data_IF_420422932691
#
_entry.id   IF_420422932691
#
_cell.length_a   1.000
_cell.length_b   1.000
_cell.length_c   1.000
_cell.angle_alpha   90.00
_cell.angle_beta   90.00
_cell.angle_gamma   90.00
#
_symmetry.space_group_name_H-M   'P 1'
#
loop_
_entity.id
_entity.type
_entity.pdbx_description
1 polymer ?
#
# COMPACT_ATOMS: atom_id res chain seq x y z
N UNK A 1 18.77 13.33 19.92
CA UNK A 1 19.91 13.34 21.22
C UNK A 1 19.27 12.69 22.36
N UNK A 2 17.81 12.19 22.78
CA UNK A 2 17.43 11.28 23.56
C UNK A 2 18.22 10.37 24.53
N UNK A 3 19.54 9.88 23.58
CA UNK A 3 20.04 9.01 24.14
C UNK A 3 21.42 9.41 24.67
N UNK A 4 21.83 10.65 24.36
CA UNK A 4 23.29 11.52 24.24
C UNK A 4 23.42 12.28 24.95
N UNK A 5 24.51 12.62 26.26
CA UNK A 5 24.53 13.67 26.83
C UNK A 5 25.10 14.52 26.23
N UNK A 6 24.08 15.85 25.62
CA UNK A 6 24.63 16.83 24.91
C UNK A 6 25.36 17.98 25.53
N UNK A 7 26.29 18.65 24.78
CA UNK A 7 27.36 19.54 25.09
C UNK A 7 26.75 20.12 25.61
N UNK A 8 27.50 21.49 26.53
CA UNK A 8 27.02 22.35 26.88
C UNK A 8 26.85 23.68 25.54
N UNK A 9 27.22 22.93 24.87
CA UNK A 9 27.73 24.37 23.17
C UNK A 9 26.45 24.32 22.53
N UNK A 10 25.84 23.27 22.73
CA UNK A 10 24.52 22.45 22.05
C UNK A 10 25.20 21.20 21.00
N UNK A 11 24.23 21.59 19.83
CA UNK A 11 24.32 20.92 18.75
C UNK A 11 24.49 21.43 17.31
N UNK A 12 25.02 21.24 16.77
CA UNK A 12 25.35 21.48 14.74
C UNK A 12 24.87 20.66 13.94
N UNK A 13 24.26 21.15 12.88
CA UNK A 13 23.80 20.60 11.26
C UNK A 13 25.32 20.83 10.65
N UNK A 14 26.21 19.91 9.90
CA UNK A 14 26.78 20.50 9.33
C UNK A 14 26.63 20.50 7.82
N UNK A 15 26.32 20.69 6.26
CA UNK A 15 26.07 20.33 5.40
C UNK A 15 27.79 20.40 4.66
N UNK A 16 28.15 19.37 4.51
CA UNK A 16 29.55 19.44 3.64
C UNK A 16 29.56 19.77 2.20
N UNK A 17 30.38 20.78 2.06
CA UNK A 17 30.36 21.02 0.71
C UNK A 17 28.38 21.92 0.17
N UNK A 18 28.60 23.31 0.94
CA UNK A 18 29.68 24.02 1.02
C UNK A 18 30.28 24.51 2.86
N UNK A 19 30.20 23.55 3.56
CA UNK A 19 30.45 23.53 4.96
C UNK A 19 29.97 24.97 5.74
N UNK A 20 28.88 24.87 5.76
CA UNK A 20 27.53 25.71 6.23
C UNK A 20 27.33 25.09 7.94
N UNK A 21 28.18 25.56 8.92
CA UNK A 21 27.94 25.12 10.24
C UNK A 21 26.37 25.59 10.59
N UNK A 22 24.95 24.93 11.12
CA UNK A 22 24.11 25.65 11.33
C UNK A 22 23.68 25.39 12.97
N UNK A 23 23.58 25.96 13.97
CA UNK A 23 22.91 25.62 15.26
C UNK A 23 21.66 24.82 15.43
N UNK A 24 21.35 24.06 15.63
CA UNK A 24 19.88 23.38 16.26
C UNK A 24 19.58 24.02 17.46
N UNK A 25 18.07 24.14 17.51
CA UNK A 25 17.24 24.69 18.59
C UNK A 25 16.65 23.44 19.06
N UNK A 26 17.00 23.56 20.63
CA UNK A 26 15.90 22.24 21.45
C UNK A 26 14.72 22.62 21.36
N UNK A 27 14.14 21.50 20.44
CA UNK A 27 12.56 21.32 20.68
C UNK A 27 11.63 20.76 21.97
N UNK A 28 12.63 20.08 22.98
CA UNK A 28 12.31 19.96 24.29
C UNK A 28 12.56 17.96 23.93
N UNK A 29 11.98 17.26 24.55
CA UNK A 29 12.25 15.71 24.32
C UNK A 29 13.45 15.22 23.53
N UNK A 30 14.39 15.65 24.06
CA UNK A 30 15.43 15.40 23.06
C UNK A 30 15.76 15.77 21.38
N UNK A 31 14.94 16.43 21.05
CA UNK A 31 14.66 16.82 19.81
C UNK A 31 15.49 18.12 19.38
N UNK A 32 16.02 18.35 18.18
CA UNK A 32 17.00 19.42 17.78
C UNK A 32 16.29 19.42 16.58
N UNK A 33 16.48 21.09 16.07
CA UNK A 33 16.19 21.25 14.53
C UNK A 33 16.40 22.72 14.28
N UNK A 34 16.76 22.54 12.95
CA UNK A 34 16.87 24.00 12.40
C UNK A 34 16.72 24.04 10.87
N UNK A 35 16.20 25.03 10.30
CA UNK A 35 16.03 25.15 8.46
C UNK A 35 17.30 26.10 8.13
N UNK A 36 18.10 25.10 7.11
CA UNK A 36 19.00 26.19 6.27
C UNK A 36 18.57 25.96 4.69
N UNK A 37 19.09 27.31 4.18
CA UNK A 37 18.80 27.73 2.76
C UNK A 37 19.69 26.68 1.95
N UNK A 38 18.81 26.35 1.08
CA UNK A 38 20.04 25.13 0.07
C UNK A 38 19.63 25.27 -1.40
N UNK A 39 20.52 25.30 -2.10
CA UNK A 39 20.17 25.23 -3.45
C UNK A 39 19.42 23.84 -3.71
N UNK A 40 18.54 24.10 -4.57
CA UNK A 40 17.32 23.01 -5.44
C UNK A 40 17.70 22.08 -6.08
N UNK A 41 17.22 21.34 -6.39
CA UNK A 41 18.06 20.16 -7.40
C UNK A 41 19.58 20.11 -7.21
N UNK A 42 19.80 19.31 -6.10
CA UNK A 42 21.05 19.27 -5.41
C UNK A 42 21.14 18.51 -4.62
N UNK A 43 22.49 17.67 -4.28
CA UNK A 43 22.70 16.43 -3.23
C UNK A 43 23.79 16.98 -2.33
N UNK A 44 23.34 16.74 -0.86
CA UNK A 44 24.64 16.80 0.34
C UNK A 44 24.76 16.33 1.19
N UNK A 45 26.17 16.30 1.19
CA UNK A 45 26.39 15.16 2.32
C UNK A 45 26.32 16.00 3.93
N UNK A 46 25.72 15.63 4.65
CA UNK A 46 25.57 16.06 5.87
C UNK A 46 25.97 15.01 7.05
N UNK A 47 26.68 15.55 8.33
CA UNK A 47 26.39 15.61 9.58
C UNK A 47 25.84 16.00 10.73
N UNK A 48 26.06 15.10 11.94
CA UNK A 48 25.25 16.08 13.25
C UNK A 48 26.75 15.95 14.19
N UNK A 49 27.10 17.25 14.94
CA UNK A 49 28.09 17.47 15.81
C UNK A 49 27.65 18.03 17.07
N UNK A 50 27.94 17.27 17.80
CA UNK A 50 27.36 17.41 19.68
C UNK A 50 28.46 18.70 20.05
N UNK A 51 28.13 19.52 20.08
CA UNK A 51 29.17 20.74 20.37
C UNK A 51 29.25 21.68 19.67
N UNK A 52 30.39 22.61 19.48
CA UNK A 52 30.15 24.15 19.10
C UNK A 52 31.23 24.13 17.90
N UNK A 53 31.08 25.11 17.23
CA UNK A 53 31.25 24.92 15.38
C UNK A 53 32.72 24.81 15.58
N UNK A 54 33.16 23.91 14.75
CA UNK A 54 34.25 23.27 14.00
C UNK A 54 34.84 22.34 15.36
N UNK A 55 34.24 21.95 16.31
CA UNK A 55 34.16 20.52 17.02
C UNK A 55 34.36 19.45 16.41
N UNK A 56 35.50 18.57 15.87
CA UNK A 56 34.72 17.41 14.94
C UNK A 56 35.09 16.06 16.16
N UNK A 57 35.71 16.18 17.10
CA UNK A 57 35.60 15.41 18.62
C UNK A 57 33.98 15.15 18.92
N UNK A 58 32.79 15.42 18.34
CA UNK A 58 31.69 15.66 19.02
C UNK A 58 30.91 15.59 17.60
N UNK A 59 31.86 14.92 16.25
CA UNK A 59 31.14 14.29 15.13
C UNK A 59 30.58 13.23 15.32
N UNK A 60 29.08 12.80 15.01
CA UNK A 60 28.34 11.78 14.97
C UNK A 60 29.02 10.49 14.16
N UNK A 61 29.07 9.24 14.68
CA UNK A 61 29.28 7.92 14.19
C UNK A 61 27.91 7.71 13.59
N UNK A 62 28.39 7.52 11.95
CA UNK A 62 26.68 6.81 10.74
C UNK A 62 27.37 5.19 11.29
N UNK A 63 26.38 4.90 11.15
CA UNK A 63 26.21 3.02 11.07
C UNK A 63 26.67 2.59 9.44
N UNK A 64 27.32 2.02 8.87
CA UNK A 64 27.68 1.75 7.80
C UNK A 64 26.85 1.39 6.54
N UNK A 65 25.11 1.13 6.95
CA UNK A 65 23.88 0.92 6.22
C UNK A 65 23.37 2.17 5.63
N UNK A 66 23.71 3.38 6.54
CA UNK A 66 23.42 4.38 6.17
C UNK A 66 24.58 6.19 6.07
N UNK A 67 25.41 4.98 5.85
CA UNK A 67 26.92 6.10 5.67
C UNK A 67 27.35 6.23 4.51
N UNK A 68 27.30 7.22 4.00
CA UNK A 68 27.66 7.34 2.70
C UNK A 68 29.04 7.99 1.96
N UNK A 69 29.90 8.34 3.22
CA UNK A 69 31.02 8.99 3.58
C UNK A 69 31.78 7.47 3.62
N UNK A 70 32.99 7.61 4.74
CA UNK A 70 33.84 6.32 5.13
C UNK A 70 33.74 6.42 6.67
N UNK A 71 34.30 5.70 7.56
CA UNK A 71 34.50 5.39 8.64
C UNK A 71 34.95 6.83 9.71
N UNK A 72 35.63 7.08 9.00
CA UNK A 72 36.77 8.20 9.59
C UNK A 72 36.36 9.92 9.37
N UNK A 73 35.09 9.93 8.18
CA UNK A 73 34.65 11.12 7.99
C UNK A 73 32.74 10.68 7.35
N UNK A 74 31.83 10.18 8.36
CA UNK A 74 30.88 9.43 8.37
C UNK A 74 30.13 11.29 7.61
N UNK A 75 29.27 10.47 6.76
CA UNK A 75 28.05 11.39 5.90
C UNK A 75 26.86 10.89 5.97
N UNK A 76 25.60 11.68 6.28
CA UNK A 76 24.87 11.66 5.73
C UNK A 76 24.16 12.02 4.30
N UNK A 77 23.47 11.41 3.85
CA UNK A 77 22.98 12.45 2.44
C UNK A 77 21.45 13.21 2.28
N UNK A 78 21.62 14.12 1.92
CA UNK A 78 20.27 14.68 1.49
C UNK A 78 19.94 14.82 0.42
N UNK A 79 19.07 14.63 -0.44
CA UNK A 79 18.93 14.69 -1.75
C UNK A 79 17.55 16.11 -1.93
N UNK A 80 17.80 17.21 -2.27
CA UNK A 80 16.81 17.90 -2.24
C UNK A 80 16.40 18.56 -3.60
N UNK A 81 15.05 18.20 -3.83
CA UNK A 81 14.11 18.36 -5.69
C UNK A 81 13.77 19.90 -5.39
N UNK A 82 12.54 20.10 -5.73
CA UNK A 82 12.12 21.34 -6.39
C UNK A 82 11.63 22.42 -5.25
N UNK A 83 11.54 22.06 -4.05
CA UNK A 83 10.89 22.37 -3.03
C UNK A 83 11.37 22.52 -1.93
N UNK A 84 10.78 23.41 -0.89
CA UNK A 84 10.89 22.68 0.60
C UNK A 84 11.22 21.55 1.32
N UNK A 85 11.95 20.61 1.74
CA UNK A 85 11.79 19.26 2.46
C UNK A 85 11.96 19.86 3.76
N UNK A 86 11.36 18.53 4.80
CA UNK A 86 11.07 18.81 6.11
C UNK A 86 11.71 16.99 6.23
N UNK A 87 12.75 16.68 6.83
CA UNK A 87 13.78 15.48 6.96
C UNK A 87 12.68 15.04 8.50
N UNK A 88 13.14 13.97 8.28
CA UNK A 88 12.07 12.80 9.31
C UNK A 88 13.34 13.21 10.62
N UNK A 89 12.86 12.56 11.33
CA UNK A 89 13.58 12.91 13.17
C UNK A 89 14.61 11.93 12.87
N UNK A 90 15.85 12.12 13.10
CA UNK A 90 16.77 10.86 13.03
C UNK A 90 17.51 10.97 14.52
N UNK A 91 17.71 9.46 15.21
CA UNK A 91 18.69 9.68 16.52
C UNK A 91 20.59 9.68 16.32
N UNK A 92 20.94 10.73 17.08
CA UNK A 92 22.57 11.25 16.86
C UNK A 92 23.01 9.75 16.55
N UNK A 93 23.95 9.53 15.57
CA UNK A 93 24.47 8.27 15.63
C UNK A 93 24.01 7.29 14.86
N UNK A 94 22.44 7.10 14.56
CA UNK A 94 21.95 6.08 14.34
C UNK A 94 21.37 6.21 12.95
N UNK A 95 21.08 5.22 11.98
CA UNK A 95 19.66 5.36 10.62
C UNK A 95 18.60 5.89 10.78
N UNK A 96 18.30 6.68 9.74
CA UNK A 96 16.29 6.62 10.34
C UNK A 96 15.77 5.39 9.83
N UNK A 97 14.53 5.84 10.97
CA UNK A 97 13.67 4.57 10.81
C UNK A 97 13.22 4.72 9.74
N UNK A 98 13.04 3.18 8.64
CA UNK A 98 12.32 3.24 7.47
C UNK A 98 10.95 2.81 7.99
N UNK A 99 9.99 3.59 7.69
CA UNK A 99 8.36 3.29 7.58
C UNK A 99 7.99 2.37 6.69
N UNK A 100 7.10 1.43 6.77
CA UNK A 100 6.55 0.27 5.84
C UNK A 100 5.77 0.35 6.45
N UNK A 101 4.71 -0.08 5.14
CA UNK A 101 3.31 -0.90 5.08
C UNK A 101 3.29 -2.26 4.69
N UNK A 102 2.03 -3.09 4.86
CA UNK A 102 2.15 -4.43 5.06
C UNK A 102 1.20 -4.56 3.34
N UNK A 103 2.04 -5.04 2.38
CA UNK A 103 1.14 -5.57 1.13
C UNK A 103 0.42 -6.44 0.94
N UNK A 104 -0.47 -7.08 0.53
CA UNK A 104 -0.87 -8.61 0.23
C UNK A 104 -0.57 -8.82 -0.91
N UNK A 105 0.00 -9.27 -1.57
CA UNK A 105 0.35 -9.70 -3.06
C UNK A 105 -0.81 -10.96 -3.41
N UNK A 106 -1.35 -10.70 -4.18
CA UNK A 106 -2.07 -11.88 -4.81
C UNK A 106 -2.30 -12.25 -6.10
N UNK A 107 -2.38 -13.50 -6.05
CA UNK A 107 -2.04 -14.11 -7.77
C UNK A 107 -3.09 -15.68 -8.07
N UNK A 108 -3.44 -15.12 -9.08
CA UNK A 108 -4.55 -16.18 -9.81
C UNK A 108 -3.77 -17.34 -10.48
N UNK A 109 -4.20 -18.87 -9.91
CA UNK A 109 -3.62 -19.79 -10.49
C UNK A 109 -4.16 -20.55 -10.84
N UNK A 110 -5.52 -20.26 -11.08
CA UNK A 110 -6.39 -21.81 -11.74
C UNK A 110 -6.56 -22.40 -12.56
N UNK A 111 -5.70 -21.33 -13.75
CA UNK A 111 -6.02 -21.79 -14.88
C UNK A 111 -3.66 -22.82 -14.85
N UNK A 112 -3.75 -22.43 -13.79
CA UNK A 112 -2.19 -23.22 -13.93
C UNK A 112 -1.73 -24.31 -13.45
N UNK A 113 -0.95 -25.47 -13.95
CA UNK A 113 -0.88 -26.70 -12.74
C UNK A 113 0.47 -26.13 -12.06
N UNK A 114 -0.09 -25.58 -11.00
CA UNK A 114 1.14 -25.49 -9.51
C UNK A 114 1.97 -26.32 -9.08
N UNK A 115 3.22 -25.76 -8.92
CA UNK A 115 4.12 -26.66 -8.50
C UNK A 115 4.45 -27.64 -7.18
N UNK A 116 4.66 -28.51 -7.14
CA UNK A 116 4.73 -29.12 -5.85
C UNK A 116 5.41 -28.08 -4.61
N UNK A 117 6.45 -27.48 -4.89
CA UNK A 117 6.98 -26.41 -4.63
C UNK A 117 6.14 -25.26 -3.96
N UNK A 118 5.36 -25.11 -4.67
CA UNK A 118 4.40 -23.80 -4.16
C UNK A 118 4.74 -22.57 -4.90
N UNK A 119 4.40 -21.68 -4.51
CA UNK A 119 4.29 -20.05 -5.55
C UNK A 119 5.19 -19.15 -4.42
N UNK A 120 5.91 -18.54 -4.81
CA UNK A 120 6.53 -17.01 -4.52
C UNK A 120 6.43 -15.51 -5.13
N UNK A 121 6.31 -14.84 -4.73
CA UNK A 121 6.60 -13.49 -4.95
C UNK A 121 8.10 -13.22 -4.71
N UNK A 122 8.40 -12.86 -5.44
CA UNK A 122 9.78 -11.96 -5.81
C UNK A 122 9.78 -10.41 -6.25
N UNK A 123 10.26 -9.38 -4.77
CA UNK A 123 10.49 -8.46 -4.90
C UNK A 123 12.32 -7.98 -5.64
N UNK A 124 11.65 -7.66 -6.59
CA UNK A 124 13.66 -7.39 -7.20
C UNK A 124 14.78 -6.65 -6.95
N UNK A 125 14.16 -5.53 -6.23
CA UNK A 125 14.70 -4.93 -5.45
C UNK A 125 14.81 -4.35 -3.83
N UNK A 126 15.23 -4.90 -3.15
CA UNK A 126 16.11 -5.88 -2.63
C UNK A 126 16.44 -7.17 -2.47
N UNK A 127 15.32 -7.70 -3.77
CA UNK A 127 15.13 -9.62 -3.92
C UNK A 127 14.86 -9.81 -2.51
N UNK A 128 13.76 -9.59 -2.24
CA UNK A 128 12.13 -10.43 -1.00
C UNK A 128 11.65 -11.49 -1.81
N UNK A 129 12.45 -12.37 -1.76
CA UNK A 129 11.50 -13.84 -2.31
C UNK A 129 10.37 -14.12 -0.61
N UNK A 130 8.99 -14.10 -1.28
CA UNK A 130 8.02 -14.91 0.27
C UNK A 130 7.15 -15.49 -0.57
N UNK A 131 7.11 -16.32 0.07
CA UNK A 131 5.67 -17.79 0.09
C UNK A 131 4.52 -17.40 0.03
N UNK A 132 4.04 -17.70 -0.64
CA UNK A 132 2.44 -17.42 -1.42
C UNK A 132 1.25 -18.75 -0.73
N UNK A 133 0.71 -18.17 0.13
CA UNK A 133 -0.48 -19.55 0.61
C UNK A 133 -1.74 -19.30 -0.34
N UNK A 134 -2.26 -20.41 -0.48
CA UNK A 134 -3.74 -20.16 -1.29
C UNK A 134 -4.65 -21.11 0.29
N UNK A 135 -4.78 -20.27 1.42
CA UNK A 135 -5.28 -21.31 2.47
C UNK A 135 -6.78 -21.40 2.64
N UNK A 136 -7.56 -20.55 2.33
CA UNK A 136 -8.78 -20.97 1.77
C UNK A 136 -9.39 -21.71 0.55
N UNK A 137 -8.40 -22.44 -0.21
CA UNK A 137 -8.63 -23.41 -1.37
C UNK A 137 -9.35 -22.67 -2.53
N UNK A 138 -9.13 -21.53 -2.47
CA UNK A 138 -9.84 -20.98 -3.52
C UNK A 138 -9.38 -20.99 -5.17
N UNK A 139 -7.52 -21.36 -5.01
CA UNK A 139 -7.07 -21.26 -6.16
C UNK A 139 -6.45 -19.59 -6.55
N UNK A 140 -6.52 -18.58 -5.71
CA UNK A 140 -5.75 -17.64 -5.54
C UNK A 140 -4.54 -17.52 -4.12
N UNK A 141 -3.17 -17.16 -4.87
CA UNK A 141 -2.47 -17.39 -3.55
C UNK A 141 -2.03 -15.76 -3.21
N UNK A 142 -1.81 -15.62 -1.88
CA UNK A 142 -1.72 -14.78 -0.95
C UNK A 142 -0.28 -14.63 -0.54
N UNK A 143 0.32 -13.44 -0.37
CA UNK A 143 1.57 -13.12 0.78
C UNK A 143 1.34 -11.83 0.99
N UNK A 144 1.62 -11.53 2.35
CA UNK A 144 2.11 -10.70 3.27
C UNK A 144 3.44 -9.91 3.27
N UNK A 145 3.54 -8.92 2.62
CA UNK A 145 4.86 -8.30 2.15
C UNK A 145 5.32 -6.63 2.62
N UNK A 146 6.04 -6.72 3.92
CA UNK A 146 5.97 -5.17 4.87
C UNK A 146 7.39 -4.65 3.63
N UNK A 147 6.96 -3.23 3.06
CA UNK A 147 7.35 -2.32 2.08
C UNK A 147 7.65 -1.59 2.35
N UNK A 148 8.91 -0.55 2.58
CA UNK A 148 8.76 0.86 2.64
C UNK A 148 8.18 2.06 1.88
N UNK A 149 7.77 2.75 2.37
CA UNK A 149 6.69 3.72 1.83
C UNK A 149 7.39 4.69 0.66
N UNK A 150 6.62 4.86 0.02
CA UNK A 150 6.76 5.80 -1.25
C UNK A 150 7.51 5.76 -2.16
N UNK A 151 7.83 3.89 -2.03
CA UNK A 151 8.84 3.72 -3.20
C UNK A 151 8.47 2.23 -4.13
N UNK A 152 8.81 2.65 -4.99
CA UNK A 152 8.07 1.66 -6.26
C UNK A 152 9.40 0.44 -6.13
N UNK A 153 8.92 -0.48 -6.31
CA UNK A 153 8.88 -1.79 -6.62
C UNK A 153 8.56 -2.66 -7.89
N UNK A 154 9.86 -3.13 -8.48
CA UNK A 154 9.59 -4.34 -9.36
C UNK A 154 9.11 -5.60 -8.71
N UNK A 155 8.41 -6.32 -9.16
CA UNK A 155 7.59 -7.51 -8.47
C UNK A 155 7.83 -8.51 -9.85
N UNK A 156 8.02 -9.84 -9.54
CA UNK A 156 7.09 -11.06 -10.40
C UNK A 156 6.65 -12.05 -9.32
N UNK A 157 5.47 -13.16 -10.12
CA UNK A 157 5.28 -14.04 -9.42
C UNK A 157 6.44 -15.35 -9.95
N UNK A 158 6.19 -16.36 -9.07
CA UNK A 158 7.07 -17.48 -9.58
C UNK A 158 6.31 -19.06 -8.96
N UNK A 159 6.28 -19.91 -9.93
CA UNK A 159 5.25 -21.09 -9.80
C UNK A 159 6.34 -22.17 -9.34
N UNK A 160 6.79 -22.01 -8.35
CA UNK A 160 7.73 -22.89 -7.74
C UNK A 160 8.53 -22.45 -6.58
N UNK A 161 9.87 -23.06 -6.02
CA UNK A 161 10.58 -22.27 -4.89
C UNK A 161 11.03 -21.66 -5.19
N UNK A 162 11.76 -20.55 -4.02
CA UNK A 162 13.02 -19.49 -4.05
C UNK A 162 14.21 -19.96 -5.27
N UNK A 163 14.33 -18.63 -5.72
CA UNK A 163 15.07 -18.71 -7.05
C UNK A 163 15.04 -19.47 -8.26
N UNK A 164 14.50 -20.38 -7.94
CA UNK A 164 13.62 -21.16 -9.43
C UNK A 164 12.99 -20.32 -10.90
N UNK A 165 14.00 -19.13 -11.10
CA UNK A 165 13.58 -18.63 -12.57
C UNK A 165 13.30 -19.36 -13.78
N UNK A 166 13.13 -20.56 -13.87
CA UNK A 166 12.32 -21.07 -14.71
C UNK A 166 10.76 -21.57 -14.66
N UNK A 167 10.15 -21.03 -13.23
CA UNK A 167 8.82 -20.68 -13.58
C UNK A 167 8.74 -19.38 -13.06
N UNK A 168 9.50 -18.52 -13.04
CA UNK A 168 8.84 -17.22 -12.98
C UNK A 168 7.94 -17.05 -14.24
N UNK A 169 6.56 -16.16 -14.07
CA UNK A 169 5.90 -15.92 -14.88
C UNK A 169 6.60 -14.68 -16.17
N UNK A 170 5.86 -15.30 -17.41
CA UNK A 170 5.72 -14.14 -18.58
C UNK A 170 4.98 -13.98 -18.92
N UNK A 171 4.96 -12.64 -18.57
CA UNK A 171 3.65 -11.28 -18.62
C UNK A 171 3.40 -11.06 -19.97
N UNK A 172 2.22 -11.47 -20.33
CA UNK A 172 1.32 -10.89 -21.64
C UNK A 172 0.65 -9.96 -21.60
N UNK A 173 0.76 -8.31 -22.03
CA UNK A 173 0.38 -7.00 -22.05
C UNK A 173 1.29 -6.01 -21.74
N UNK A 174 0.22 -5.18 -21.25
CA UNK A 174 0.83 -3.55 -21.30
C UNK A 174 1.11 -3.52 -19.32
N UNK A 175 0.94 -4.35 -18.52
CA UNK A 175 1.09 -4.33 -16.83
C UNK A 175 2.60 -4.74 -16.83
N UNK A 176 3.73 -4.99 -17.79
CA UNK A 176 4.96 -5.48 -18.24
C UNK A 176 5.19 -4.17 -17.67
N UNK A 177 7.03 -3.46 -17.18
CA UNK A 177 6.91 -2.78 -16.88
C UNK A 177 8.40 -2.58 -18.57
N UNK A 178 7.97 -2.04 -19.27
CA UNK A 178 8.13 -2.00 -20.73
C UNK A 178 8.75 -2.80 -21.36
N UNK A 179 10.05 -3.32 -21.55
CA UNK A 179 10.31 -4.01 -22.31
C UNK A 179 11.21 -5.20 -21.09
N UNK A 180 11.00 -4.97 -19.62
CA UNK A 180 11.15 -5.63 -18.80
C UNK A 180 9.99 -6.91 -18.15
N UNK A 181 10.37 -7.57 -18.31
CA UNK A 181 9.16 -9.01 -17.93
C UNK A 181 8.88 -8.58 -16.58
N UNK A 182 8.43 -7.92 -15.90
CA UNK A 182 8.04 -7.41 -14.44
C UNK A 182 6.67 -5.95 -14.47
N UNK A 183 6.25 -6.87 -13.18
CA UNK A 183 5.29 -6.04 -12.52
C UNK A 183 6.07 -4.87 -12.11
N UNK A 184 5.13 -3.61 -11.12
CA UNK A 184 5.57 -2.61 -10.86
C UNK A 184 4.52 -2.43 -9.56
N UNK A 185 5.01 -2.11 -8.72
CA UNK A 185 3.97 -1.78 -7.18
C UNK A 185 4.16 -0.18 -6.93
N UNK A 186 4.02 0.39 -6.36
CA UNK A 186 3.94 1.93 -5.90
C UNK A 186 3.47 1.79 -4.16
N UNK A 187 3.96 1.84 -3.63
CA UNK A 187 3.91 1.72 -2.03
C UNK A 187 3.47 3.32 -1.83
N UNK A 188 2.19 3.74 -0.88
CA UNK A 188 1.77 4.38 -0.28
C UNK A 188 1.26 4.36 1.08
N UNK A 189 1.04 5.38 2.04
CA UNK A 189 1.02 5.33 3.69
C UNK A 189 0.18 4.04 4.19
N UNK A 190 -0.40 3.56 3.18
CA UNK A 190 -1.42 2.69 4.19
C UNK A 190 -1.45 1.15 3.60
N UNK A 191 -1.45 0.27 4.83
CA UNK A 191 -1.74 -1.22 4.57
C UNK A 191 -2.50 -1.66 3.49
N UNK A 192 -1.79 -2.53 2.27
CA UNK A 192 -2.84 -2.03 1.25
C UNK A 192 -2.90 -4.12 0.72
N UNK A 193 -4.50 -4.43 -0.05
CA UNK A 193 -4.65 -5.50 -0.57
C UNK A 193 -4.47 -5.60 -2.19
N UNK A 194 -3.47 -6.00 -2.95
CA UNK A 194 -3.96 -5.77 -4.06
C UNK A 194 -4.80 -6.31 -4.62
N UNK A 195 -4.79 -6.55 -6.14
CA UNK A 195 -6.13 -7.18 -6.78
C UNK A 195 -5.16 -8.51 -6.83
N UNK A 196 -5.56 -9.28 -7.42
CA UNK A 196 -5.46 -10.81 -7.73
C UNK A 196 -4.90 -10.88 -8.68
N UNK A 197 -3.60 -10.68 -9.57
CA UNK A 197 -3.37 -10.73 -11.16
C UNK A 197 -3.32 -12.53 -11.66
N UNK A 198 -4.53 -12.52 -12.98
CA UNK A 198 -4.07 -13.62 -13.58
C UNK A 198 -2.63 -14.27 -14.02
N UNK A 199 -1.94 -15.28 -13.19
CA UNK A 199 -0.25 -15.60 -13.33
C UNK A 199 -0.23 -15.84 -14.83
N UNK A 200 1.04 -14.65 -15.12
CA UNK A 200 1.16 -14.34 -16.57
C UNK A 200 0.65 -13.57 -17.18
N UNK A 201 -0.51 -12.84 -16.63
CA UNK A 201 -1.20 -12.39 -17.99
C UNK A 201 -1.26 -10.74 -17.03
N UNK A 202 -1.88 -9.64 -17.87
CA UNK A 202 -2.04 -8.33 -16.99
C UNK A 202 -4.12 -8.31 -16.76
N UNK A 203 -4.85 -9.25 -17.02
CA UNK A 203 -5.95 -9.79 -16.24
C UNK A 203 -5.64 -9.64 -14.23
N UNK A 204 -6.88 -8.84 -14.05
CA UNK A 204 -7.19 -8.90 -12.81
C UNK A 204 -8.45 -9.70 -12.36
N UNK A 205 -8.52 -10.62 -11.80
CA UNK A 205 -9.21 -11.44 -10.72
C UNK A 205 -9.96 -10.94 -9.63
N UNK A 206 -11.06 -10.14 -9.98
CA UNK A 206 -11.82 -9.85 -8.56
C UNK A 206 -11.82 -11.19 -7.93
N UNK A 207 -11.65 -11.63 -6.76
CA UNK A 207 -12.51 -12.56 -5.90
C UNK A 207 -13.62 -11.64 -5.93
N UNK A 208 -14.85 -12.12 -5.56
CA UNK A 208 -16.08 -10.84 -5.53
C UNK A 208 -16.11 -9.96 -4.41
N UNK A 209 -15.10 -9.24 -4.42
CA UNK A 209 -15.37 -8.05 -3.43
C UNK A 209 -16.34 -6.82 -3.75
N UNK A 210 -17.24 -6.53 -3.13
CA UNK A 210 -18.17 -5.16 -3.07
C UNK A 210 -17.21 -4.36 -3.49
N UNK A 211 -17.76 -4.18 -4.82
CA UNK A 211 -17.09 -2.85 -5.43
C UNK A 211 -17.98 -2.04 -5.14
N UNK A 212 -17.49 -1.77 -3.56
CA UNK A 212 -18.12 0.16 -3.14
C UNK A 212 -17.28 0.83 -3.91
N UNK A 213 -17.58 1.25 -5.16
CA UNK A 213 -17.74 2.27 -5.93
C UNK A 213 -17.09 1.81 -7.44
N UNK A 214 -19.34 2.00 -7.88
CA UNK A 214 -19.24 2.38 -9.42
C UNK A 214 -21.17 2.21 -9.20
N UNK A 215 -21.76 3.08 -8.66
CA UNK A 215 -23.05 3.62 -8.58
C UNK A 215 -23.45 3.83 -10.02
N UNK A 216 -22.69 3.63 -11.02
CA UNK A 216 -23.04 3.98 -12.31
C UNK A 216 -23.54 2.72 -13.18
N UNK A 217 -23.17 1.33 -12.91
CA UNK A 217 -23.52 0.08 -13.45
C UNK A 217 -24.90 0.08 -12.95
N UNK A 218 -25.51 0.24 -11.69
CA UNK A 218 -26.77 0.07 -11.71
C UNK A 218 -27.80 1.01 -10.72
N UNK A 219 -28.99 1.19 -10.60
CA UNK A 219 -29.50 2.34 -9.69
C UNK A 219 -30.55 1.41 -9.21
N UNK A 220 -30.93 1.98 -7.76
CA UNK A 220 -31.26 1.61 -6.51
C UNK A 220 -32.73 2.35 -6.06
N UNK A 221 -33.48 2.58 -6.72
CA UNK A 221 -34.89 3.62 -5.65
C UNK A 221 -36.08 3.13 -5.81
N UNK A 222 -36.62 3.99 -4.92
CA UNK A 222 -36.36 5.07 -4.07
C UNK A 222 -35.32 4.71 -2.92
N UNK A 223 -34.38 5.43 -2.34
CA UNK A 223 -33.92 5.67 -1.63
C UNK A 223 -33.94 7.37 -0.92
N UNK A 224 -34.80 7.12 0.17
CA UNK A 224 -34.95 6.72 1.26
C UNK A 224 -36.09 5.41 0.74
N UNK A 225 -36.23 4.34 1.01
CA UNK A 225 -37.21 3.61 0.28
C UNK A 225 -38.33 3.34 1.23
N UNK A 226 -39.97 3.14 1.11
CA UNK A 226 -41.14 2.91 1.66
C UNK A 226 -41.15 1.58 1.77
N UNK A 227 -41.95 1.30 0.71
CA UNK A 227 -42.98 -0.05 0.54
C UNK A 227 -42.44 -0.87 -0.52
N UNK A 228 -41.69 -0.48 -1.56
CA UNK A 228 -41.15 -1.42 -2.50
C UNK A 228 -39.80 -0.55 -3.02
N UNK A 229 -38.89 -1.31 -3.46
CA UNK A 229 -37.09 -1.26 -4.04
C UNK A 229 -37.41 -1.91 -5.33
N UNK A 230 -36.71 -0.82 -5.80
CA UNK A 230 -36.70 -0.98 -7.50
C UNK A 230 -34.62 -1.20 -7.42
N UNK A 231 -34.42 -2.07 -8.06
CA UNK A 231 -33.08 -2.60 -8.93
C UNK A 231 -32.87 -2.59 -10.15
N UNK A 232 -32.20 -2.42 -10.89
CA UNK A 232 -32.13 -2.08 -12.38
C UNK A 232 -30.64 -1.63 -12.61
N UNK A 233 -30.34 -2.40 -14.08
CA UNK A 233 -28.81 -2.19 -14.56
C UNK A 233 -29.53 -2.28 -15.86
N UNK A 234 -28.46 -1.50 -17.09
CA UNK A 234 -28.60 -1.49 -18.42
C UNK A 234 -27.32 -2.16 -18.56
N UNK A 235 -26.21 -2.79 -17.58
CA UNK A 235 -25.01 -3.17 -18.00
C UNK A 235 -24.82 -4.59 -17.73
N UNK A 236 -25.95 -5.08 -16.94
CA UNK A 236 -25.65 -6.71 -16.56
C UNK A 236 -27.28 -7.48 -16.20
N UNK A 237 -27.17 -8.50 -16.50
CA UNK A 237 -28.66 -9.36 -16.11
C UNK A 237 -28.41 -9.49 -14.19
N UNK A 238 -29.15 -9.21 -13.99
CA UNK A 238 -29.75 -9.54 -12.27
C UNK A 238 -30.14 -11.14 -11.68
N UNK A 239 -29.08 -12.04 -11.38
CA UNK A 239 -29.25 -13.45 -10.99
C UNK A 239 -30.22 -13.10 -9.08
N UNK A 240 -29.73 -12.30 -8.52
CA UNK A 240 -30.22 -12.22 -7.07
C UNK A 240 -29.76 -10.97 -6.82
N UNK A 241 -30.76 -9.95 -5.57
CA UNK A 241 -30.75 -9.23 -4.41
C UNK A 241 -30.82 -9.71 -3.27
N UNK A 242 -29.84 -9.23 -2.18
CA UNK A 242 -29.68 -9.62 -0.25
C UNK A 242 -29.59 -8.68 -0.21
N UNK A 243 -30.42 -8.14 1.07
CA UNK A 243 -30.35 -7.38 1.78
C UNK A 243 -29.43 -7.75 3.05
N UNK A 244 -28.86 -7.29 3.70
CA UNK A 244 -28.42 -7.72 5.22
C UNK A 244 -28.87 -6.47 6.39
N UNK A 245 -28.64 -6.65 7.59
CA UNK A 245 -29.01 -5.57 8.64
C UNK A 245 -27.58 -5.03 8.60
N UNK A 246 -27.16 -4.11 9.88
CA UNK A 246 -26.22 -3.54 10.00
C UNK A 246 -25.21 -4.81 10.96
N UNK A 247 -26.07 -5.91 11.39
CA UNK A 247 -25.13 -6.71 11.96
C UNK A 247 -24.42 -7.62 10.99
N UNK A 248 -24.85 -7.66 9.55
CA UNK A 248 -24.67 -8.46 8.76
C UNK A 248 -25.57 -9.52 8.54
N UNK A 249 -26.47 -9.98 9.21
CA UNK A 249 -27.52 -10.64 9.08
C UNK A 249 -28.30 -11.02 7.94
N UNK A 250 -28.23 -12.03 6.82
CA UNK A 250 -29.76 -11.69 5.48
C UNK A 250 -31.08 -11.43 6.31
N UNK A 251 -31.73 -10.14 6.21
CA UNK A 251 -33.08 -10.19 6.51
C UNK A 251 -34.15 -10.41 5.41
N UNK A 252 -33.52 -10.62 3.84
CA UNK A 252 -33.90 -10.24 2.90
C UNK A 252 -33.47 -11.21 1.58
N UNK A 253 -34.38 -11.70 1.09
CA UNK A 253 -33.56 -12.50 -0.35
C UNK A 253 -34.30 -12.95 -1.86
N UNK A 254 -34.02 -12.28 -2.80
CA UNK A 254 -34.43 -12.76 -3.88
C UNK A 254 -33.54 -13.07 -4.77
N UNK A 255 -33.92 -14.45 -5.34
CA UNK A 255 -33.40 -15.24 -6.15
C UNK A 255 -33.60 -15.93 -7.47
N UNK A 256 -33.27 -16.36 -8.72
CA UNK A 256 -33.84 -16.45 -9.83
C UNK A 256 -34.32 -15.51 -10.76
N UNK A 257 -33.68 -14.22 -10.51
CA UNK A 257 -34.15 -13.11 -11.04
C UNK A 257 -34.01 -13.19 -12.67
N UNK A 258 -32.67 -13.24 -13.40
CA UNK A 258 -32.42 -13.27 -14.72
C UNK A 258 -33.27 -12.24 -15.30
N UNK A 259 -33.17 -10.97 -15.01
CA UNK A 259 -33.90 -9.67 -15.57
C UNK A 259 -33.32 -8.88 -15.01
N UNK A 260 -33.08 -7.31 -16.22
CA UNK A 260 -32.53 -6.08 -15.77
C UNK A 260 -32.72 -5.67 -15.18
N UNK A 261 -33.86 -5.95 -14.74
CA UNK A 261 -34.69 -5.08 -13.45
C UNK A 261 -35.80 -6.02 -12.13
N UNK A 262 -35.28 -5.28 -11.01
CA UNK A 262 -36.60 -6.28 -9.89
C UNK A 262 -36.78 -5.32 -9.01
N UNK A 263 -38.16 -5.63 -8.45
CA UNK A 263 -39.04 -5.07 -7.55
C UNK A 263 -39.07 -5.81 -6.30
N UNK A 264 -38.85 -5.33 -5.11
CA UNK A 264 -38.59 -5.93 -3.88
C UNK A 264 -39.34 -5.27 -2.74
N UNK A 265 -40.05 -6.13 -2.32
CA UNK A 265 -40.96 -5.56 -1.23
C UNK A 265 -40.22 -5.39 0.23
N UNK A 266 -40.42 -4.24 1.10
CA UNK A 266 -39.91 -3.73 2.07
C UNK A 266 -40.71 -3.39 2.95
N UNK A 267 -41.52 -3.92 3.13
CA UNK A 267 -42.64 -3.20 4.18
C UNK A 267 -42.77 -4.49 5.57
N UNK A 268 -41.62 -5.52 5.24
CA UNK A 268 -41.67 -6.44 6.31
C UNK A 268 -40.55 -5.60 7.31
N UNK A 269 -39.41 -4.77 6.67
CA UNK A 269 -38.17 -4.46 7.48
C UNK A 269 -38.69 -3.51 8.18
N UNK A 270 -37.75 -3.46 9.16
CA UNK A 270 -37.53 -2.58 10.34
C UNK A 270 -37.06 -1.08 9.42
N UNK A 271 -37.16 -0.07 9.73
CA UNK A 271 -36.92 1.50 9.74
C UNK A 271 -35.46 1.08 10.04
N UNK A 272 -33.93 1.57 9.35
CA UNK A 272 -32.72 1.60 9.48
C UNK A 272 -31.83 1.46 8.18
N UNK A 273 -30.92 1.10 8.47
CA UNK A 273 -29.98 1.59 7.19
C UNK A 273 -29.14 -0.36 6.77
N UNK A 274 -29.93 -0.67 5.73
CA UNK A 274 -29.34 -1.95 4.94
C UNK A 274 -27.95 -1.70 3.93
N UNK A 275 -27.11 -3.23 3.89
CA UNK A 275 -26.37 -3.27 3.01
C UNK A 275 -27.32 -3.92 2.19
N UNK A 276 -27.47 -3.87 0.44
CA UNK A 276 -28.13 -4.50 -0.78
C UNK A 276 -26.63 -4.90 -1.64
N UNK A 277 -26.66 -6.69 -1.42
CA UNK A 277 -25.19 -7.23 -2.40
C UNK A 277 -26.49 -7.78 -3.82
N UNK A 278 -26.11 -7.37 -4.72
CA UNK A 278 -27.00 -7.89 -6.06
C UNK A 278 -25.64 -8.71 -6.64
N UNK A 279 -26.09 -9.93 -6.82
CA UNK A 279 -24.82 -10.85 -7.92
C UNK A 279 -26.12 -10.84 -9.47
N UNK A 280 -25.17 -10.44 -10.10
CA UNK A 280 -25.39 -10.19 -11.81
C UNK A 280 -24.62 -11.49 -12.54
N UNK A 281 -24.60 -11.48 -13.61
CA UNK A 281 -23.92 -12.27 -14.71
C UNK A 281 -22.36 -11.53 -15.02
N UNK A 282 -22.05 -9.86 -14.88
CA UNK A 282 -20.94 -9.47 -14.62
C UNK A 282 -20.31 -9.52 -13.05
N UNK A 283 -20.65 -10.05 -12.16
CA UNK A 283 -20.17 -9.93 -11.16
C UNK A 283 -21.19 -9.48 -9.43
N UNK A 284 -20.76 -9.69 -8.51
CA UNK A 284 -21.34 -8.78 -7.62
C UNK A 284 -21.00 -7.45 -6.72
N UNK A 285 -21.97 -6.94 -6.72
CA UNK A 285 -22.74 -5.34 -6.51
C UNK A 285 -23.07 -4.96 -5.43
N UNK A 286 -22.68 -3.89 -4.50
CA UNK A 286 -23.07 -3.79 -3.44
C UNK A 286 -23.74 -2.33 -3.23
N UNK A 287 -24.76 -1.81 -2.41
CA UNK A 287 -25.26 -0.52 -1.87
C UNK A 287 -25.74 -0.32 -1.12
N UNK A 288 -25.39 0.89 -0.21
CA UNK A 288 -26.61 1.01 0.78
C UNK A 288 -28.08 1.29 0.55
N UNK A 289 -29.09 1.07 1.24
CA UNK A 289 -30.19 1.40 1.58
C UNK A 289 -30.79 1.74 2.45
N UNK A 290 -31.45 3.31 2.88
CA UNK A 290 -32.18 3.25 4.00
C UNK A 290 -33.57 3.05 3.48
N UNK A 291 -34.20 2.37 4.64
CA UNK A 291 -35.64 2.25 4.68
C UNK A 291 -36.20 3.18 5.97
N UNK A 292 -37.37 3.84 5.57
CA UNK A 292 -37.90 4.77 6.22
C UNK A 292 -39.51 5.45 6.71
N UNK A 293 -39.86 3.75 6.39
CA UNK A 293 -41.55 4.08 7.14
C UNK A 293 -41.40 4.47 8.52
#
# INVERSE_FOLDING_TARGET
MSAETVSGDGVQLVIKGPWIWTPLVDQGDGIWQATVPLNINSTYPYTFVNGAQDYWDGEESVPEECNFGTASAPERRLELADSDSTLETVAFGACPEVETVNVTFRVDMKDESVSGDGVQIVIKDPWIWTAMTDADEDGIWEALVALPLHTSYPFSFVNGAQDYWSGEEVITGDCKDGDNNQRMVQIEDNDTILMAYVFGTCEERSETGINQTEQSMFTIFPNPVNTLLTVESEEFTIHSVKLYDISGRVVLERSNVYENSVSIETHNLNAGLYNVIIQGDNGKFAAKLLVSH
#
